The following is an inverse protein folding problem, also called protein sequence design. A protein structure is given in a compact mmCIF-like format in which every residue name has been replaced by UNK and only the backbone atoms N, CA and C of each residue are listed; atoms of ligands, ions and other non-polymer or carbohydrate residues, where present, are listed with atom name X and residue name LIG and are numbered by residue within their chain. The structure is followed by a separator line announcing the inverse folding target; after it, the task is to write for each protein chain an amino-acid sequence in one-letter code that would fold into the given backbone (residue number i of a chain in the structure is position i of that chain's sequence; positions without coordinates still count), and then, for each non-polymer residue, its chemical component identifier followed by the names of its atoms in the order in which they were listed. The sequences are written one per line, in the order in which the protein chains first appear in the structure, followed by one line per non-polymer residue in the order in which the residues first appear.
data_IF_755596075439
#
_entry.id   IF_755596075439
#
_cell.length_a   1.000
_cell.length_b   1.000
_cell.length_c   1.000
_cell.angle_alpha   90.00
_cell.angle_beta   90.00
_cell.angle_gamma   90.00
#
_symmetry.space_group_name_H-M   'P 1'
#
loop_
_entity.id
_entity.type
_entity.pdbx_description
1 polymer ?
#
# COMPACT_ATOMS: atom_id res chain seq x y z
N UNK A 1 24.88 31.83 -30.80
CA UNK A 1 25.26 30.87 -31.61
C UNK A 1 25.70 29.46 -30.45
N UNK A 2 24.44 29.01 -29.99
CA UNK A 2 24.84 27.02 -29.46
C UNK A 2 26.03 26.06 -30.07
N UNK A 3 26.62 25.31 -29.06
CA UNK A 3 26.97 24.24 -29.27
C UNK A 3 27.23 23.44 -27.93
N UNK A 4 25.93 22.56 -27.69
CA UNK A 4 25.92 21.62 -26.83
C UNK A 4 26.78 20.17 -26.74
N UNK A 5 27.25 19.65 -25.86
CA UNK A 5 27.92 18.53 -26.14
C UNK A 5 27.08 17.49 -25.21
N UNK A 6 26.14 16.84 -26.36
CA UNK A 6 25.78 15.69 -26.23
C UNK A 6 26.22 14.76 -25.71
N UNK A 7 26.12 14.39 -24.55
CA UNK A 7 26.63 13.35 -24.26
C UNK A 7 25.99 11.88 -24.19
N UNK A 8 26.21 11.44 -25.40
CA UNK A 8 25.44 9.90 -26.27
C UNK A 8 25.72 9.18 -24.93
N UNK A 9 24.83 8.78 -24.18
CA UNK A 9 24.65 7.22 -23.34
C UNK A 9 24.20 6.11 -24.41
N UNK A 10 25.44 4.92 -24.34
CA UNK A 10 25.41 4.43 -25.47
C UNK A 10 23.83 3.31 -24.78
N UNK A 11 22.70 3.09 -24.95
CA UNK A 11 21.94 2.58 -24.86
C UNK A 11 21.87 0.91 -24.81
N UNK A 12 22.88 0.31 -24.26
CA UNK A 12 22.98 -1.02 -24.20
C UNK A 12 22.44 -1.79 -22.82
N UNK A 13 21.14 -1.14 -22.37
CA UNK A 13 20.81 -2.10 -21.07
C UNK A 13 19.48 -2.60 -21.58
N UNK A 14 19.75 -3.97 -21.80
CA UNK A 14 18.86 -4.96 -21.82
C UNK A 14 17.13 -4.46 -21.17
N UNK A 15 16.33 -4.24 -21.46
CA UNK A 15 15.01 -3.75 -20.92
C UNK A 15 14.36 -5.15 -19.98
N UNK A 16 14.43 -5.11 -18.56
CA UNK A 16 13.75 -5.90 -17.65
C UNK A 16 12.30 -5.85 -18.21
N UNK A 17 11.73 -7.72 -18.75
CA UNK A 17 10.24 -7.30 -18.24
C UNK A 17 9.73 -6.52 -17.57
N UNK A 18 9.03 -5.47 -17.22
CA UNK A 18 8.64 -4.54 -16.58
C UNK A 18 7.74 -5.53 -15.46
N UNK A 19 8.23 -6.31 -14.14
CA UNK A 19 6.90 -6.86 -13.12
C UNK A 19 5.97 -5.92 -13.36
N UNK A 20 5.10 -6.40 -13.98
CA UNK A 20 3.34 -6.17 -13.41
C UNK A 20 3.23 -5.75 -11.86
N UNK A 21 3.20 -4.83 -11.76
CA UNK A 21 2.79 -4.75 -9.82
C UNK A 21 1.68 -5.68 -9.55
N UNK A 22 1.32 -6.54 -9.77
CA UNK A 22 0.27 -7.03 -9.42
C UNK A 22 0.07 -7.04 -7.98
N UNK A 23 -1.33 -6.18 -7.72
CA UNK A 23 -1.64 -6.05 -6.13
C UNK A 23 -2.09 -6.89 -5.36
N UNK A 24 -1.33 -7.90 -4.80
CA UNK A 24 -1.39 -8.82 -4.33
C UNK A 24 -1.97 -8.73 -2.48
N UNK A 25 -2.58 -7.40 -2.50
CA UNK A 25 -2.88 -6.46 -1.43
C UNK A 25 -4.18 -5.64 -1.45
N UNK A 26 -4.71 -5.48 -2.67
CA UNK A 26 -5.30 -4.61 -2.91
C UNK A 26 -6.97 -5.12 -2.62
N UNK A 27 -7.08 -6.70 -2.60
CA UNK A 27 -8.31 -7.67 -2.21
C UNK A 27 -8.21 -8.12 -1.01
N UNK A 28 -8.77 -6.41 0.00
CA UNK A 28 -8.41 -7.08 1.56
C UNK A 28 -9.76 -7.80 2.24
N UNK A 29 -9.77 -8.69 3.15
CA UNK A 29 -10.61 -9.55 3.45
C UNK A 29 -11.96 -8.49 4.27
N UNK A 30 -11.38 -7.41 4.34
CA UNK A 30 -12.26 -6.49 4.65
C UNK A 30 -13.84 -6.26 3.51
N UNK A 31 -13.80 -6.49 2.26
CA UNK A 31 -13.99 -6.70 0.95
C UNK A 31 -15.35 -7.87 1.17
N UNK A 32 -15.13 -8.95 1.58
CA UNK A 32 -15.48 -10.32 1.95
C UNK A 32 -16.69 -10.35 2.90
N UNK A 33 -16.38 -9.32 4.22
CA UNK A 33 -17.20 -10.04 5.30
C UNK A 33 -18.13 -8.41 4.87
N UNK A 34 -17.55 -6.97 4.09
CA UNK A 34 -18.26 -5.98 4.21
C UNK A 34 -19.27 -6.66 3.37
N UNK A 35 -19.08 -6.91 2.07
CA UNK A 35 -20.32 -7.34 0.59
C UNK A 35 -21.57 -8.66 1.96
N UNK A 36 -20.39 -8.95 2.54
CA UNK A 36 -21.98 -10.65 3.16
C UNK A 36 -22.85 -9.54 3.79
N UNK A 37 -22.48 -8.40 4.73
CA UNK A 37 -23.15 -7.57 5.21
C UNK A 37 -24.51 -6.32 4.14
N UNK A 38 -23.67 -6.20 3.58
CA UNK A 38 -24.26 -5.24 2.34
C UNK A 38 -25.12 -5.62 1.61
N UNK A 39 -24.88 -7.27 0.91
CA UNK A 39 -26.15 -7.96 0.37
C UNK A 39 -27.43 -8.21 1.39
N UNK A 40 -26.84 -8.51 2.72
CA UNK A 40 -28.58 -8.49 3.51
C UNK A 40 -28.81 -7.28 3.70
N UNK A 41 -28.53 -6.15 3.82
CA UNK A 41 -28.98 -4.92 4.25
C UNK A 41 -29.67 -4.43 2.60
N UNK A 42 -28.91 -4.49 1.72
CA UNK A 42 -29.54 -3.51 0.65
C UNK A 42 -30.42 -4.45 -0.65
N UNK A 43 -30.15 -5.90 -0.50
CA UNK A 43 -30.60 -7.03 -1.24
C UNK A 43 -29.68 -6.96 -2.72
N UNK A 44 -30.20 -7.50 -3.44
CA UNK A 44 -29.94 -7.39 -5.07
C UNK A 44 -29.66 -6.17 -5.60
N UNK A 45 -29.98 -4.99 -5.45
CA UNK A 45 -30.00 -3.37 -5.66
C UNK A 45 -28.27 -3.06 -5.47
N UNK A 46 -27.75 -3.65 -4.62
CA UNK A 46 -25.78 -3.38 -4.14
C UNK A 46 -25.54 -3.67 -5.19
N UNK A 47 -25.58 -4.72 -6.05
CA UNK A 47 -24.92 -4.76 -7.40
C UNK A 47 -24.76 -3.67 -8.41
N UNK A 48 -25.97 -2.36 -8.25
CA UNK A 48 -26.08 -1.50 -9.11
C UNK A 48 -24.92 -0.56 -8.32
N UNK A 49 -25.40 -0.67 -7.19
CA UNK A 49 -24.59 0.77 -6.50
C UNK A 49 -22.70 0.20 -6.43
N UNK A 50 -22.35 -0.71 -6.48
CA UNK A 50 -21.04 -1.68 -6.55
C UNK A 50 -20.45 -1.02 -7.70
N UNK A 51 -21.60 -1.29 -9.16
CA UNK A 51 -21.16 -0.64 -10.55
C UNK A 51 -20.80 0.54 -10.61
N UNK A 52 -21.69 1.61 -10.12
CA UNK A 52 -21.78 2.86 -10.03
C UNK A 52 -20.54 3.50 -9.69
N UNK A 53 -19.89 3.13 -7.73
CA UNK A 53 -18.89 2.90 -6.91
C UNK A 53 -17.28 2.54 -7.91
N UNK A 54 -17.59 1.35 -8.63
CA UNK A 54 -16.78 0.92 -9.85
C UNK A 54 -16.39 1.99 -10.89
N UNK A 55 -17.44 2.64 -11.46
CA UNK A 55 -16.89 3.35 -12.12
C UNK A 55 -16.33 4.45 -11.73
N UNK A 56 -16.65 5.32 -10.66
CA UNK A 56 -16.36 6.40 -10.13
C UNK A 56 -15.18 5.82 -9.52
N UNK A 57 -14.65 4.78 -9.17
CA UNK A 57 -13.00 4.62 -8.58
C UNK A 57 -12.20 4.50 -9.81
N UNK A 58 -12.86 3.98 -10.99
CA UNK A 58 -11.97 3.57 -12.27
C UNK A 58 -11.19 4.96 -12.90
N UNK A 59 -12.72 6.15 -12.70
CA UNK A 59 -11.98 7.51 -13.38
C UNK A 59 -10.59 8.27 -11.97
N UNK A 60 -11.21 7.94 -10.99
CA UNK A 60 -10.14 8.27 -9.53
C UNK A 60 -8.81 7.54 -9.74
N UNK A 61 -8.71 5.99 -10.26
CA UNK A 61 -7.29 5.78 -10.32
C UNK A 61 -7.03 6.02 -11.64
N UNK A 62 -7.62 6.75 -12.80
CA UNK A 62 -7.04 6.76 -13.80
C UNK A 62 -5.90 8.02 -13.66
N UNK A 63 -6.99 8.85 -13.38
CA UNK A 63 -6.16 10.24 -12.72
C UNK A 63 -5.50 9.97 -11.74
N UNK A 64 -5.12 9.40 -10.72
CA UNK A 64 -4.05 9.20 -9.96
C UNK A 64 -2.64 8.83 -11.14
N UNK A 65 -3.39 7.53 -11.31
CA UNK A 65 -2.07 6.87 -12.78
C UNK A 65 -1.78 8.17 -13.35
N UNK A 66 -2.21 9.19 -13.99
CA UNK A 66 -1.72 10.14 -15.19
C UNK A 66 -0.94 11.05 -13.97
N UNK A 67 -1.13 11.28 -12.67
CA UNK A 67 -0.33 11.85 -11.97
C UNK A 67 0.92 11.65 -11.47
N UNK A 68 1.04 9.81 -11.35
CA UNK A 68 2.12 9.33 -10.91
C UNK A 68 2.87 9.08 -12.14
N UNK A 69 2.56 9.38 -13.11
CA UNK A 69 3.40 9.17 -14.57
C UNK A 69 4.05 10.35 -14.86
N UNK A 70 3.51 11.41 -15.05
CA UNK A 70 3.52 12.96 -14.75
C UNK A 70 4.57 13.18 -13.87
N UNK A 71 5.00 13.05 -12.32
CA UNK A 71 5.60 13.40 -11.15
C UNK A 71 5.96 11.85 -10.91
N UNK A 72 7.18 11.17 -11.20
CA UNK A 72 7.26 10.09 -10.44
C UNK A 72 8.12 10.04 -9.30
N UNK A 73 7.91 10.80 -8.30
CA UNK A 73 8.33 11.44 -7.25
C UNK A 73 8.21 10.04 -6.13
N UNK A 74 9.32 9.46 -5.17
CA UNK A 74 9.05 8.67 -4.36
C UNK A 74 8.45 9.13 -3.09
N UNK A 75 7.08 9.71 -3.32
CA UNK A 75 6.54 10.53 -2.38
C UNK A 75 4.74 9.34 -2.40
N UNK A 76 4.23 9.43 -1.35
CA UNK A 76 3.10 9.22 -0.82
C UNK A 76 2.06 10.46 -1.10
N UNK A 77 0.97 9.99 -2.02
CA UNK A 77 -0.18 10.91 -1.76
C UNK A 77 -0.18 12.29 -0.88
N UNK A 78 0.13 12.34 0.07
CA UNK A 78 -0.14 13.81 1.28
C UNK A 78 1.39 14.07 0.30
N UNK A 79 2.57 14.08 -0.53
CA UNK A 79 3.27 14.53 -1.42
C UNK A 79 2.69 15.79 -2.11
N UNK A 80 1.27 15.05 -2.85
CA UNK A 80 0.92 15.40 -4.23
C UNK A 80 0.15 16.86 -3.35
N UNK A 81 -0.82 15.99 -3.00
CA UNK A 81 -1.89 17.33 -1.61
C UNK A 81 -0.64 18.50 -1.28
N UNK A 82 -0.12 18.08 -0.53
CA UNK A 82 1.10 19.19 -0.27
C UNK A 82 1.90 20.00 -1.01
N UNK A 83 2.02 19.32 -2.14
CA UNK A 83 2.40 20.42 -3.94
C UNK A 83 1.25 21.21 -4.18
N UNK A 84 0.07 20.88 -4.38
CA UNK A 84 -0.86 21.48 -5.02
C UNK A 84 -1.31 22.27 -4.28
N UNK A 85 -2.05 21.50 -3.42
CA UNK A 85 -3.17 22.45 -2.37
C UNK A 85 -2.74 23.55 -1.21
N UNK A 86 -1.34 23.14 -0.75
CA UNK A 86 -0.44 23.10 0.11
C UNK A 86 -0.52 22.88 1.74
N UNK A 87 0.69 23.35 2.50
CA UNK A 87 1.06 22.34 3.85
C UNK A 87 -0.18 21.69 4.71
N UNK A 88 -0.72 22.40 4.66
CA UNK A 88 -1.96 21.97 5.35
C UNK A 88 -2.72 20.50 5.15
N UNK A 89 -3.30 20.78 3.74
CA UNK A 89 -3.67 19.72 2.53
C UNK A 89 -2.47 18.33 2.75
N UNK A 90 -1.76 18.57 2.70
CA UNK A 90 -0.60 17.43 2.86
C UNK A 90 -0.82 17.37 4.36
N UNK A 91 -0.42 17.66 4.96
CA UNK A 91 -0.49 16.99 6.63
C UNK A 91 -1.77 17.07 6.82
N UNK A 92 -2.87 17.35 6.66
CA UNK A 92 -4.27 16.42 6.51
C UNK A 92 -4.83 14.99 5.73
N UNK A 93 -3.80 14.86 4.45
CA UNK A 93 -3.72 13.70 4.02
C UNK A 93 -2.56 12.82 4.81
N UNK A 94 -1.55 13.32 5.16
CA UNK A 94 -0.84 12.17 6.04
C UNK A 94 -1.52 11.87 7.06
N UNK A 95 -2.39 12.44 7.71
CA UNK A 95 -3.01 12.19 8.82
C UNK A 95 -4.02 11.51 8.73
N UNK A 96 -4.83 11.64 7.29
CA UNK A 96 -6.21 10.41 6.89
C UNK A 96 -5.51 9.29 6.66
N UNK A 97 -3.70 8.99 5.89
CA UNK A 97 -3.19 7.80 5.98
C UNK A 97 -3.50 7.33 6.91
N UNK A 98 -2.71 7.85 7.84
CA UNK A 98 -2.69 7.04 9.26
C UNK A 98 -3.79 6.71 10.10
N UNK A 99 -4.94 7.18 9.71
CA UNK A 99 -6.00 7.21 10.81
C UNK A 99 -6.87 5.93 9.85
N UNK A 100 -6.50 5.78 8.61
CA UNK A 100 -7.40 5.04 7.70
C UNK A 100 -6.04 3.93 7.54
N UNK A 101 -5.01 3.71 7.61
CA UNK A 101 -4.42 2.42 7.69
C UNK A 101 -5.12 1.70 9.38
N UNK A 102 -4.75 2.85 10.47
CA UNK A 102 -5.60 1.95 11.73
C UNK A 102 -6.78 1.28 11.25
N UNK A 103 -8.13 2.18 10.92
CA UNK A 103 -8.99 1.29 10.35
C UNK A 103 -9.14 0.40 9.80
N UNK A 104 -8.62 0.34 8.84
CA UNK A 104 -8.29 -0.98 7.64
C UNK A 104 -7.77 -2.22 8.94
N UNK A 105 -6.85 -1.90 9.96
CA UNK A 105 -6.33 -2.83 10.80
C UNK A 105 -7.04 -3.41 11.94
N UNK A 106 -8.06 -2.30 12.28
CA UNK A 106 -8.97 -2.91 13.19
C UNK A 106 -10.20 -3.85 12.76
N UNK A 107 -10.73 -3.76 11.20
CA UNK A 107 -11.51 -4.07 10.51
C UNK A 107 -10.84 -5.65 10.09
N UNK A 108 -9.49 -5.52 9.59
CA UNK A 108 -9.31 -6.77 9.05
C UNK A 108 -9.01 -7.91 10.67
N UNK A 109 -8.59 -7.43 11.83
CA UNK A 109 -8.92 -8.11 12.63
C UNK A 109 -10.16 -8.67 13.05
N UNK A 110 -11.27 -8.05 13.17
CA UNK A 110 -12.23 -7.91 13.28
C UNK A 110 -12.72 -9.12 12.46
N UNK A 111 -12.39 -8.92 11.35
CA UNK A 111 -12.47 -10.11 10.20
C UNK A 111 -12.19 -11.65 10.62
N UNK A 112 -11.14 -11.77 11.20
CA UNK A 112 -10.23 -13.12 11.39
C UNK A 112 -10.98 -13.21 12.62
N UNK A 113 -11.48 -12.50 13.49
CA UNK A 113 -11.92 -13.10 14.80
C UNK A 113 -13.60 -13.56 14.30
N UNK A 114 -14.33 -13.18 13.27
CA UNK A 114 -15.59 -13.95 13.01
C UNK A 114 -15.39 -14.75 12.05
N UNK A 115 -14.29 -15.30 10.83
CA UNK A 115 -13.76 -16.65 10.16
C UNK A 115 -13.48 -17.50 11.28
N UNK A 116 -12.47 -16.96 12.38
CA UNK A 116 -12.39 -18.36 13.33
C UNK A 116 -13.31 -18.68 13.93
N UNK A 117 -14.12 -17.75 14.34
CA UNK A 117 -15.46 -18.16 15.20
C UNK A 117 -16.49 -19.53 14.31
N UNK A 118 -16.49 -19.00 12.77
CA UNK A 118 -16.89 -19.84 11.78
C UNK A 118 -16.53 -21.07 11.81
N UNK A 119 -15.69 -21.69 12.04
CA UNK A 119 -14.92 -22.88 11.41
C UNK A 119 -14.96 -23.60 13.23
N UNK A 120 -14.53 -22.65 13.98
CA UNK A 120 -14.52 -22.83 15.63
C UNK A 120 -15.33 -22.36 16.64
N UNK A 121 -16.23 -22.65 16.91
CA UNK A 121 -17.30 -21.32 18.13
C UNK A 121 -17.20 -21.33 18.80
N UNK A 122 -15.89 -22.11 19.95
CA UNK A 122 -15.41 -22.32 21.10
C UNK A 122 -14.57 -21.46 21.25
N UNK A 123 -13.65 -20.86 20.50
CA UNK A 123 -12.81 -20.03 20.75
C UNK A 123 -13.36 -18.75 20.43
N UNK A 124 -12.81 -17.83 21.83
CA UNK A 124 -13.46 -16.11 22.03
C UNK A 124 -12.73 -15.31 21.25
N UNK A 125 -13.38 -14.50 20.17
CA UNK A 125 -12.82 -13.77 19.22
C UNK A 125 -11.72 -12.71 19.04
N UNK A 126 -11.93 -12.47 20.84
CA UNK A 126 -10.46 -11.35 21.55
C UNK A 126 -8.97 -12.33 21.48
N UNK A 127 -9.20 -13.72 21.52
CA UNK A 127 -8.24 -14.82 21.36
C UNK A 127 -7.25 -14.95 20.25
N UNK A 128 -8.60 -15.10 19.26
CA UNK A 128 -7.91 -15.11 17.81
C UNK A 128 -7.12 -14.15 17.22
N UNK A 129 -8.05 -13.03 17.97
CA UNK A 129 -7.70 -11.57 17.10
C UNK A 129 -5.97 -11.41 17.91
N UNK A 130 -5.93 -11.77 19.24
CA UNK A 130 -4.67 -11.60 19.76
C UNK A 130 -3.30 -11.96 19.82
N UNK A 131 -3.53 -13.73 19.12
CA UNK A 131 -3.09 -14.65 18.30
C UNK A 131 -2.32 -14.09 16.86
N UNK A 132 -3.29 -13.53 16.52
CA UNK A 132 -2.65 -13.23 14.60
C UNK A 132 -1.62 -11.80 15.23
N UNK A 133 -2.73 -10.90 15.90
CA UNK A 133 -1.88 -9.61 15.82
C UNK A 133 0.00 -10.28 16.70
N UNK A 134 0.34 -11.03 17.51
CA UNK A 134 1.53 -11.74 17.55
C UNK A 134 1.85 -12.16 16.91
N UNK A 135 1.49 -13.19 15.70
CA UNK A 135 2.10 -13.80 14.31
C UNK A 135 2.55 -12.54 13.51
N UNK A 136 1.55 -11.81 13.49
CA UNK A 136 2.08 -10.60 12.05
C UNK A 136 3.01 -9.64 12.87
N UNK A 137 3.31 -9.16 14.03
CA UNK A 137 4.31 -8.40 14.88
C UNK A 137 5.53 -9.23 14.68
N UNK A 138 5.63 -10.47 14.33
CA UNK A 138 6.48 -11.31 14.87
C UNK A 138 7.09 -11.54 13.21
N UNK A 139 6.25 -11.62 12.51
CA UNK A 139 6.85 -11.49 11.16
C UNK A 139 7.20 -10.22 10.81
N UNK A 140 6.78 -8.95 10.86
CA UNK A 140 7.08 -8.14 10.80
C UNK A 140 8.28 -7.67 11.37
N UNK A 141 8.74 -7.95 12.83
CA UNK A 141 10.18 -8.08 12.71
C UNK A 141 11.26 -8.80 12.58
N UNK A 142 10.83 -10.00 11.72
CA UNK A 142 12.03 -10.50 11.10
C UNK A 142 11.98 -9.83 9.90
N UNK A 143 11.32 -9.25 8.85
CA UNK A 143 11.27 -8.40 7.80
C UNK A 143 12.15 -7.09 7.98
N UNK A 144 11.92 -6.56 9.32
CA UNK A 144 12.56 -5.59 9.72
C UNK A 144 14.06 -5.97 10.18
N UNK A 145 14.65 -7.14 10.65
CA UNK A 145 15.85 -7.60 10.84
C UNK A 145 16.46 -8.01 9.66
N UNK A 146 16.00 -8.53 8.49
CA UNK A 146 16.42 -8.42 7.26
C UNK A 146 16.49 -7.66 6.24
N UNK A 147 16.29 -6.43 6.43
CA UNK A 147 16.36 -5.18 6.01
C UNK A 147 17.73 -4.78 6.57
N UNK A 148 17.57 -5.04 7.88
CA UNK A 148 18.45 -4.08 8.86
C UNK A 148 20.07 -5.07 8.59
N UNK A 149 20.11 -6.23 8.42
CA UNK A 149 21.00 -6.71 8.25
C UNK A 149 22.02 -6.77 7.15
N UNK A 150 20.79 -6.54 6.00
CA UNK A 150 20.93 -6.64 4.21
C UNK A 150 22.06 -5.18 4.45
N UNK A 151 21.64 -4.11 5.22
CA UNK A 151 21.58 -2.56 5.14
C UNK A 151 23.09 -2.45 5.79
N UNK A 152 23.28 -3.41 7.09
CA UNK A 152 24.77 -3.58 7.21
C UNK A 152 25.74 -4.14 6.84
N UNK A 153 25.65 -4.82 6.01
CA UNK A 153 26.38 -5.86 5.25
C UNK A 153 26.62 -4.73 3.71
N UNK A 154 26.14 -4.23 3.13
CA UNK A 154 25.94 -3.03 2.20
C UNK A 154 26.94 -1.50 2.38
N UNK A 155 26.94 -1.51 3.35
CA UNK A 155 27.98 -0.38 4.15
C UNK A 155 29.17 -0.33 4.14
N UNK A 156 29.93 -1.65 3.98
CA UNK A 156 31.44 -2.21 4.25
C UNK A 156 31.85 -2.42 3.06
N UNK A 157 31.06 -2.25 1.48
CA UNK A 157 31.91 -2.18 0.24
C UNK A 157 32.30 -1.24 -0.68
N UNK A 158 31.97 0.15 -0.27
CA UNK A 158 31.91 1.33 -0.97
C UNK A 158 32.48 2.62 0.22
N UNK A 159 33.58 2.36 0.32
CA UNK A 159 34.29 3.83 0.96
C UNK A 159 36.03 3.44 0.16
N UNK A 160 36.40 3.90 -0.67
CA UNK A 160 37.65 4.34 -1.17
C UNK A 160 38.17 5.19 0.22
N UNK A 161 39.19 4.81 0.87
CA UNK A 161 39.99 5.75 1.53
C UNK A 161 40.45 7.11 0.72
N UNK A 162 39.63 8.10 0.65
CA UNK A 162 40.09 9.28 -0.19
C UNK A 162 41.44 10.01 0.70
N UNK A 163 42.28 10.19 -0.06
CA UNK A 163 44.07 10.89 0.01
C UNK A 163 45.15 10.06 1.13
N UNK A 164 46.51 9.22 0.32
CA UNK A 164 47.54 10.77 0.07
C UNK A 164 47.98 10.28 -1.16
#
# INVERSE_FOLDING_TARGET
MTTQQEHQLKRGLKKPPHPVDRPRGAVGTGLFLGIAQTIRMAGPSVLLGYAIAGVIAFFIMRQLGEMVVEEPVAGSFSHFANRYWGPFAGFMSGWNYWVLYVLVSMAELTAVGIYIQYWWPEVPTWLSAAIFFVAINAINLTHVKFMASWSSGSRLSKWPPSSA
#
